data_IF_963937864110
#
_entry.id   IF_963937864110
#
_cell.length_a   1.000
_cell.length_b   1.000
_cell.length_c   1.000
_cell.angle_alpha   90.00
_cell.angle_beta   90.00
_cell.angle_gamma   90.00
#
_symmetry.space_group_name_H-M   'P 1'
#
loop_
_entity.id
_entity.type
_entity.pdbx_description
1 polymer ?
#
# COMPACT_ATOMS: atom_id res chain seq x y z
N UNK A 1 6.19 -12.84 30.66
CA UNK A 1 6.35 -11.45 29.95
C UNK A 1 5.21 -10.50 29.89
N UNK A 2 5.87 -9.24 30.28
CA UNK A 2 4.48 -8.41 29.67
C UNK A 2 3.95 -8.17 28.59
N UNK A 3 2.97 -8.59 28.04
CA UNK A 3 2.03 -7.85 27.14
C UNK A 3 2.93 -6.61 26.28
N UNK A 4 3.42 -5.92 26.75
CA UNK A 4 4.57 -5.02 25.89
C UNK A 4 5.43 -5.82 25.14
N UNK A 5 6.29 -6.74 25.83
CA UNK A 5 7.17 -7.46 25.30
C UNK A 5 6.72 -8.04 23.79
N UNK A 6 5.48 -8.22 24.31
CA UNK A 6 4.66 -9.60 23.01
C UNK A 6 4.67 -8.63 21.68
N UNK A 7 4.11 -7.62 21.64
CA UNK A 7 3.90 -6.67 20.91
C UNK A 7 4.49 -6.44 20.22
N UNK A 8 6.18 -5.66 20.94
CA UNK A 8 7.12 -5.38 20.43
C UNK A 8 7.73 -6.71 19.44
N UNK A 9 8.03 -7.80 19.92
CA UNK A 9 7.82 -9.24 19.39
C UNK A 9 7.20 -9.17 17.55
N UNK A 10 6.10 -8.86 18.04
CA UNK A 10 4.99 -8.89 16.76
C UNK A 10 5.05 -7.96 15.62
N UNK A 11 5.77 -6.68 16.20
CA UNK A 11 5.98 -5.38 15.43
C UNK A 11 7.68 -5.33 15.13
N UNK A 12 8.73 -6.04 15.15
CA UNK A 12 10.21 -6.43 14.55
C UNK A 12 9.79 -7.68 13.37
N UNK A 13 9.11 -8.22 12.69
CA UNK A 13 9.06 -8.32 11.90
C UNK A 13 8.63 -7.76 10.71
N UNK A 14 8.26 -6.50 11.25
CA UNK A 14 7.81 -5.41 9.94
C UNK A 14 9.03 -4.51 9.78
N UNK A 15 9.65 -4.36 10.49
CA UNK A 15 11.27 -3.59 10.27
C UNK A 15 12.51 -4.77 9.66
N UNK A 16 12.10 -5.49 9.12
CA UNK A 16 13.23 -6.65 8.69
C UNK A 16 13.29 -6.82 7.61
N UNK A 17 11.95 -6.24 6.17
CA UNK A 17 11.84 -6.82 5.28
C UNK A 17 13.14 -5.79 4.54
N UNK A 18 13.72 -6.00 4.07
CA UNK A 18 14.99 -5.94 2.73
C UNK A 18 14.88 -4.79 1.56
N UNK A 19 14.91 -4.06 1.43
CA UNK A 19 14.32 -3.08 0.82
C UNK A 19 15.31 -3.37 -0.58
N UNK A 20 15.53 -4.50 -0.78
CA UNK A 20 16.59 -4.84 -2.23
C UNK A 20 15.48 -5.59 -3.46
N UNK A 21 15.68 -5.61 -4.79
CA UNK A 21 15.12 -6.34 -5.76
C UNK A 21 15.76 -7.79 -5.49
N UNK A 22 14.39 -8.40 -5.35
CA UNK A 22 14.65 -9.99 -5.79
C UNK A 22 15.00 -10.41 -6.69
N UNK A 23 16.42 -11.14 -7.04
CA UNK A 23 16.78 -11.64 -8.12
C UNK A 23 16.35 -13.30 -8.07
N UNK A 24 16.00 -13.77 -9.27
CA UNK A 24 15.26 -15.11 -9.94
C UNK A 24 16.51 -15.51 -10.53
N UNK A 25 16.60 -17.10 -10.20
CA UNK A 25 17.34 -17.64 -11.94
C UNK A 25 17.31 -19.02 -12.39
N UNK A 26 17.41 -19.14 -12.79
CA UNK A 26 17.21 -20.84 -13.05
C UNK A 26 18.72 -20.89 -13.99
N UNK A 27 19.33 -21.91 -12.87
CA UNK A 27 21.00 -22.81 -13.53
C UNK A 27 20.82 -23.56 -14.13
N UNK A 28 20.88 -24.04 -15.56
CA UNK A 28 21.51 -25.02 -16.82
C UNK A 28 22.85 -25.11 -16.03
N UNK A 29 23.95 -25.08 -16.50
CA UNK A 29 24.87 -25.20 -16.45
C UNK A 29 26.04 -23.74 -15.18
N UNK A 30 26.68 -24.30 -14.68
CA UNK A 30 27.37 -23.52 -13.68
C UNK A 30 29.06 -23.39 -13.93
N UNK A 31 29.81 -22.79 -13.99
CA UNK A 31 30.94 -22.77 -14.18
C UNK A 31 31.86 -21.88 -13.36
N UNK A 32 33.41 -22.34 -12.86
CA UNK A 32 33.82 -21.27 -11.83
C UNK A 32 33.33 -20.41 -12.02
N UNK A 33 33.28 -19.03 -11.12
CA UNK A 33 33.34 -17.40 -11.61
C UNK A 33 34.90 -16.72 -11.93
N UNK A 34 34.86 -16.70 -12.93
CA UNK A 34 36.60 -16.56 -13.74
C UNK A 34 36.56 -14.75 -14.65
N UNK A 35 35.44 -14.57 -14.75
CA UNK A 35 35.20 -12.28 -14.80
C UNK A 35 34.70 -12.17 -13.36
N UNK A 36 35.30 -10.71 -13.62
CA UNK A 36 34.59 -10.04 -12.44
C UNK A 36 32.99 -9.59 -12.74
N UNK A 37 32.55 -9.08 -12.07
CA UNK A 37 30.90 -8.73 -12.21
C UNK A 37 30.89 -7.15 -13.04
N UNK A 38 32.01 -6.96 -13.12
CA UNK A 38 32.26 -5.22 -14.13
C UNK A 38 32.95 -5.75 -15.39
N UNK A 39 33.41 -6.83 -15.47
CA UNK A 39 34.00 -7.06 -17.03
C UNK A 39 32.91 -8.57 -17.84
N UNK A 40 31.89 -8.69 -16.88
CA UNK A 40 30.30 -9.25 -17.60
C UNK A 40 30.30 -8.24 -19.19
N UNK A 41 29.77 -8.64 -20.06
CA UNK A 41 29.86 -7.86 -21.31
C UNK A 41 27.93 -7.48 -21.21
N UNK A 42 27.31 -7.06 -21.25
CA UNK A 42 26.22 -6.85 -21.31
C UNK A 42 25.55 -6.27 -22.97
N UNK A 43 24.89 -7.56 -23.73
CA UNK A 43 23.75 -7.25 -24.70
C UNK A 43 22.30 -6.49 -24.24
N UNK A 44 22.27 -5.44 -24.79
CA UNK A 44 20.68 -5.08 -24.86
C UNK A 44 19.62 -5.60 -25.37
N UNK A 45 18.22 -5.48 -25.11
CA UNK A 45 17.15 -6.14 -25.48
C UNK A 45 17.16 -5.94 -27.08
N UNK A 46 17.22 -7.02 -27.79
CA UNK A 46 18.05 -7.33 -29.43
C UNK A 46 18.86 -7.04 -29.86
N UNK A 47 19.93 -7.21 -29.21
CA UNK A 47 21.12 -7.10 -29.25
C UNK A 47 21.56 -8.68 -29.76
N UNK A 48 22.21 -9.06 -31.45
CA UNK A 48 22.43 -10.58 -31.39
C UNK A 48 23.75 -10.54 -30.85
N UNK A 49 23.91 -12.11 -30.09
CA UNK A 49 24.64 -12.37 -29.34
C UNK A 49 25.93 -13.39 -30.12
N UNK A 50 26.79 -13.67 -30.45
CA UNK A 50 27.65 -14.39 -31.14
C UNK A 50 27.46 -16.14 -30.67
N UNK A 51 27.55 -16.71 -32.40
CA UNK A 51 26.93 -18.32 -31.91
C UNK A 51 27.77 -19.16 -31.30
N UNK A 52 29.10 -18.23 -30.79
CA UNK A 52 29.31 -19.30 -29.74
C UNK A 52 29.07 -18.84 -28.41
N UNK A 53 28.16 -18.40 -28.00
CA UNK A 53 27.59 -18.54 -26.91
C UNK A 53 26.97 -19.51 -26.35
N UNK A 54 27.47 -20.16 -25.53
CA UNK A 54 26.65 -21.10 -24.16
C UNK A 54 25.66 -20.46 -23.06
N UNK A 55 24.44 -21.09 -23.12
CA UNK A 55 23.41 -20.63 -22.22
C UNK A 55 23.80 -21.66 -21.48
N UNK A 56 23.61 -20.72 -20.32
CA UNK A 56 24.20 -21.31 -18.57
C UNK A 56 23.12 -20.92 -17.19
N UNK A 57 22.27 -20.60 -17.97
CA UNK A 57 21.00 -19.75 -17.57
C UNK A 57 19.88 -18.58 -17.80
N UNK A 58 19.29 -18.70 -16.84
CA UNK A 58 18.33 -17.03 -16.94
C UNK A 58 18.38 -16.29 -15.65
N UNK A 59 18.32 -15.21 -15.63
CA UNK A 59 18.22 -14.05 -14.36
C UNK A 59 17.31 -13.37 -14.75
N UNK A 60 15.96 -12.82 -13.48
CA UNK A 60 15.45 -12.06 -13.43
C UNK A 60 15.55 -11.14 -12.27
N UNK A 61 15.39 -9.76 -12.18
CA UNK A 61 15.61 -8.70 -11.15
C UNK A 61 14.20 -8.36 -11.18
N UNK A 62 13.14 -8.37 -9.92
CA UNK A 62 11.52 -7.90 -10.27
C UNK A 62 11.91 -7.21 -8.97
N UNK A 63 11.24 -6.50 -8.96
CA UNK A 63 10.54 -5.39 -7.65
C UNK A 63 9.90 -6.75 -6.21
N UNK A 64 10.58 -6.77 -5.06
CA UNK A 64 9.87 -6.96 -4.04
C UNK A 64 8.54 -6.38 -3.14
N UNK A 65 8.25 -5.38 -4.04
CA UNK A 65 7.52 -4.59 -3.60
C UNK A 65 7.52 -3.75 -2.66
N UNK A 66 8.57 -3.39 -2.36
CA UNK A 66 9.69 -2.19 -1.11
C UNK A 66 10.73 -1.68 -1.78
N UNK A 67 11.19 -2.45 -3.04
CA UNK A 67 12.54 -1.81 -3.11
C UNK A 67 12.75 -0.59 -3.69
N UNK A 68 14.12 -0.12 -3.04
CA UNK A 68 14.54 1.45 -2.98
C UNK A 68 15.83 1.44 -3.34
N UNK A 69 16.39 0.32 -3.94
CA UNK A 69 17.97 0.36 -4.82
C UNK A 69 17.62 -0.51 -6.40
N UNK A 70 16.74 0.16 -7.19
CA UNK A 70 16.53 -0.50 -8.44
C UNK A 70 16.31 0.63 -9.83
N UNK A 71 16.92 1.44 -9.55
CA UNK A 71 17.41 2.00 -10.56
C UNK A 71 17.75 1.07 -12.06
N UNK A 72 17.91 1.63 -13.51
CA UNK A 72 18.65 0.52 -14.48
C UNK A 72 19.96 -0.02 -14.12
N UNK A 73 20.73 1.00 -13.61
CA UNK A 73 22.45 0.78 -13.33
C UNK A 73 22.11 -0.64 -12.33
N UNK A 74 21.71 -0.06 -11.58
CA UNK A 74 21.49 -1.34 -9.77
C UNK A 74 20.99 -2.59 -10.61
N UNK A 75 19.87 -2.75 -10.87
CA UNK A 75 19.19 -3.92 -11.15
C UNK A 75 19.99 -4.37 -12.36
N UNK A 76 20.93 -3.76 -13.54
CA UNK A 76 21.90 -4.74 -14.21
C UNK A 76 23.12 -5.08 -13.46
N UNK A 77 23.50 -4.35 -12.68
CA UNK A 77 24.66 -4.49 -11.47
C UNK A 77 24.49 -6.05 -10.86
N UNK A 78 23.28 -5.94 -10.06
CA UNK A 78 23.01 -7.34 -9.47
C UNK A 78 23.08 -8.50 -11.05
N UNK A 79 22.47 -8.21 -11.84
CA UNK A 79 22.12 -9.67 -12.58
C UNK A 79 23.74 -9.55 -13.16
N UNK A 80 24.51 -8.80 -13.96
CA UNK A 80 26.23 -9.13 -13.80
C UNK A 80 26.55 -9.91 -12.64
N UNK A 81 26.11 -9.44 -12.01
CA UNK A 81 27.01 -10.34 -10.30
C UNK A 81 27.01 -11.08 -10.37
N UNK A 82 25.19 -11.58 -10.19
CA UNK A 82 24.61 -12.90 -10.78
C UNK A 82 24.83 -13.42 -11.74
N UNK A 83 25.66 -12.96 -12.50
CA UNK A 83 26.14 -13.65 -13.88
C UNK A 83 27.43 -14.05 -13.85
N UNK A 84 28.43 -13.55 -13.41
CA UNK A 84 29.71 -13.90 -12.66
C UNK A 84 29.93 -14.84 -11.84
N UNK A 85 28.87 -15.14 -10.97
CA UNK A 85 28.82 -15.80 -9.78
C UNK A 85 28.38 -16.64 -10.20
N UNK A 86 27.92 -17.09 -11.08
CA UNK A 86 27.56 -18.76 -11.22
C UNK A 86 28.41 -18.87 -13.03
N UNK A 87 29.60 -18.15 -13.07
CA UNK A 87 30.69 -18.49 -14.31
C UNK A 87 30.12 -18.35 -15.51
N UNK A 88 29.56 -17.13 -15.89
CA UNK A 88 29.13 -16.52 -17.18
C UNK A 88 30.06 -15.46 -17.37
N UNK A 89 29.99 -14.71 -18.34
CA UNK A 89 31.54 -13.47 -18.92
C UNK A 89 30.48 -12.48 -19.92
N UNK A 90 29.00 -13.12 -20.15
CA UNK A 90 28.14 -12.09 -20.80
C UNK A 90 26.64 -12.42 -20.40
N UNK A 91 26.02 -11.26 -20.59
CA UNK A 91 24.27 -11.12 -19.94
C UNK A 91 23.87 -10.56 -21.19
N UNK A 92 22.72 -11.17 -21.97
CA UNK A 92 21.93 -10.85 -22.64
C UNK A 92 20.46 -10.61 -22.35
N UNK A 93 20.00 -9.38 -22.14
CA UNK A 93 18.76 -9.05 -21.48
C UNK A 93 17.78 -9.63 -22.98
N UNK A 94 16.45 -10.17 -22.05
CA UNK A 94 15.47 -10.34 -23.16
C UNK A 94 14.25 -9.48 -22.89
N UNK A 95 14.03 -9.20 -21.32
CA UNK A 95 13.19 -8.52 -21.57
C UNK A 95 13.60 -7.51 -20.74
N UNK A 96 13.02 -5.89 -20.83
CA UNK A 96 13.06 -4.64 -19.55
C UNK A 96 11.83 -3.72 -19.69
N UNK A 97 11.35 -3.96 -18.18
CA UNK A 97 9.87 -3.05 -17.94
C UNK A 97 10.63 -1.58 -17.09
N UNK A 98 10.91 -0.62 -17.78
CA UNK A 98 10.52 0.77 -16.86
C UNK A 98 9.56 0.79 -16.10
N UNK A 99 9.89 1.41 -14.82
CA UNK A 99 8.88 1.69 -14.02
C UNK A 99 7.80 2.38 -15.11
N UNK A 100 6.36 2.00 -13.92
CA UNK A 100 4.81 2.23 -14.80
C UNK A 100 4.14 2.59 -13.86
N UNK A 101 3.33 3.69 -13.90
CA UNK A 101 2.38 4.13 -12.90
C UNK A 101 1.16 3.10 -12.39
N UNK A 102 1.19 2.17 -13.32
CA UNK A 102 0.25 0.97 -13.33
C UNK A 102 1.27 -0.33 -12.43
N UNK A 103 2.31 -0.02 -12.68
CA UNK A 103 3.18 -1.10 -12.24
C UNK A 103 4.25 -0.85 -11.17
N UNK A 104 5.36 -1.89 -11.24
CA UNK A 104 6.39 -1.67 -10.10
C UNK A 104 6.98 -0.21 -10.91
N UNK A 105 7.87 0.56 -9.37
CA UNK A 105 8.38 1.21 -9.25
C UNK A 105 9.73 1.47 -9.54
N UNK A 106 10.03 0.40 -9.68
CA UNK A 106 11.63 -0.34 -9.97
C UNK A 106 12.03 -0.75 -11.63
N UNK A 107 12.90 -0.44 -12.06
CA UNK A 107 13.45 -1.54 -13.47
C UNK A 107 13.46 -2.53 -12.82
N UNK A 108 12.44 -3.59 -14.09
CA UNK A 108 12.93 -4.93 -14.13
C UNK A 108 13.53 -5.26 -15.46
N UNK A 109 14.21 -6.53 -15.23
CA UNK A 109 15.02 -7.23 -16.29
C UNK A 109 15.34 -8.93 -16.07
N UNK A 110 14.93 -9.03 -17.53
CA UNK A 110 14.93 -10.68 -17.87
C UNK A 110 16.23 -10.61 -18.76
N UNK A 111 17.08 -12.14 -18.70
CA UNK A 111 18.03 -12.03 -18.91
C UNK A 111 18.67 -13.41 -19.28
N UNK A 112 19.30 -13.66 -20.20
CA UNK A 112 20.16 -15.17 -20.59
C UNK A 112 21.58 -14.69 -20.00
N UNK A 113 22.39 -15.41 -18.94
CA UNK A 113 23.54 -15.46 -18.21
C UNK A 113 24.28 -16.44 -19.36
N UNK A 114 25.13 -15.87 -20.15
CA UNK A 114 25.86 -16.74 -20.97
C UNK A 114 27.46 -17.24 -20.59
N UNK A 115 28.00 -17.73 -21.50
CA UNK A 115 29.61 -18.14 -22.17
C UNK A 115 30.11 -18.18 -22.68
N UNK A 116 30.82 -17.13 -22.80
CA UNK A 116 31.13 -17.07 -24.53
C UNK A 116 32.62 -17.59 -23.99
N UNK A 117 33.14 -19.13 -24.75
CA UNK A 117 34.45 -19.45 -24.65
C UNK A 117 35.22 -17.83 -25.49
N UNK A 118 36.84 -17.81 -24.82
CA UNK A 118 37.82 -16.91 -25.73
C UNK A 118 37.64 -17.07 -26.79
N UNK A 119 37.40 -16.63 -27.85
CA UNK A 119 37.74 -16.09 -29.31
C UNK A 119 38.94 -15.78 -29.23
N UNK A 120 40.37 -16.42 -29.50
CA UNK A 120 41.76 -16.10 -29.56
C UNK A 120 41.20 -15.36 -31.62
N UNK A 121 41.00 -14.43 -31.66
CA UNK A 121 40.65 -13.37 -32.49
C UNK A 121 39.58 -13.19 -32.98
N UNK A 122 38.65 -12.33 -32.71
CA UNK A 122 38.45 -11.66 -33.93
C UNK A 122 38.20 -9.79 -33.76
N UNK A 123 38.48 -9.40 -34.08
CA UNK A 123 38.81 -8.50 -34.35
C UNK A 123 38.26 -7.82 -35.30
N UNK A 124 37.75 -6.69 -35.88
CA UNK A 124 36.87 -6.42 -36.80
C UNK A 124 35.72 -5.49 -36.93
N UNK A 125 34.70 -5.13 -36.36
CA UNK A 125 34.33 -3.73 -36.85
C UNK A 125 33.98 -2.94 -35.78
N UNK A 126 34.86 -2.07 -35.58
CA UNK A 126 34.16 -0.40 -35.50
C UNK A 126 34.36 0.57 -36.27
N UNK A 127 33.03 0.73 -36.73
CA UNK A 127 33.13 2.61 -37.66
C UNK A 127 33.01 2.88 -36.67
N UNK A 128 33.70 4.62 -36.40
CA UNK A 128 33.54 5.35 -34.95
C UNK A 128 32.49 6.36 -36.07
N UNK A 129 31.62 6.62 -35.00
CA UNK A 129 30.61 7.81 -35.10
C UNK A 129 30.59 8.54 -33.79
N UNK A 130 31.65 9.59 -33.62
CA UNK A 130 31.55 10.77 -32.84
C UNK A 130 29.98 11.15 -32.83
N UNK A 131 29.26 11.75 -32.75
CA UNK A 131 28.26 12.89 -32.64
C UNK A 131 28.29 13.60 -31.49
N UNK A 132 28.50 14.61 -31.01
CA UNK A 132 28.36 15.47 -29.77
C UNK A 132 27.16 15.74 -29.67
N UNK A 133 26.05 15.82 -28.82
CA UNK A 133 24.94 16.25 -28.13
C UNK A 133 24.99 16.18 -27.17
N UNK A 134 25.28 17.26 -26.48
CA UNK A 134 24.77 18.07 -25.62
C UNK A 134 23.56 18.17 -25.49
N UNK A 135 22.83 17.89 -24.68
CA UNK A 135 21.12 17.80 -24.94
C UNK A 135 20.57 18.14 -22.68
N UNK A 136 21.13 19.07 -22.29
CA UNK A 136 20.51 19.28 -21.40
C UNK A 136 18.83 19.37 -21.52
N UNK A 137 18.70 18.27 -20.77
CA UNK A 137 17.50 18.00 -20.78
C UNK A 137 16.67 17.96 -19.03
N UNK A 138 17.06 19.36 -18.68
CA UNK A 138 16.36 19.80 -17.18
C UNK A 138 14.56 19.03 -17.76
N UNK A 139 14.59 17.69 -17.68
CA UNK A 139 13.17 17.05 -17.63
C UNK A 139 12.63 17.53 -16.26
N UNK A 140 11.99 18.21 -16.05
CA UNK A 140 11.47 18.85 -14.82
C UNK A 140 11.12 17.27 -14.44
N UNK A 141 10.96 17.32 -12.97
CA UNK A 141 11.04 16.35 -12.33
C UNK A 141 9.44 16.64 -12.04
N UNK A 142 9.18 15.21 -12.54
CA UNK A 142 7.45 15.08 -12.95
C UNK A 142 7.03 15.54 -11.58
N UNK A 143 6.09 16.93 -11.34
CA UNK A 143 5.62 16.95 -10.16
C UNK A 143 4.73 16.07 -9.67
N UNK A 144 4.65 15.07 -8.73
CA UNK A 144 4.12 14.73 -8.43
C UNK A 144 2.60 14.60 -8.66
N UNK A 145 1.40 13.98 -9.28
CA UNK A 145 0.03 14.70 -9.16
C UNK A 145 -0.73 14.55 -7.98
N UNK A 146 -0.34 14.14 -7.11
CA UNK A 146 -0.33 14.03 -5.59
C UNK A 146 0.60 14.87 -4.77
N UNK A 147 -0.05 15.67 -3.94
CA UNK A 147 0.36 16.09 -2.85
C UNK A 147 0.68 15.16 -1.47
N UNK A 148 1.50 14.67 -0.79
CA UNK A 148 1.93 13.89 -0.25
C UNK A 148 1.36 13.83 1.45
N UNK A 149 0.77 15.13 1.78
CA UNK A 149 0.19 15.32 2.65
C UNK A 149 -1.59 15.42 2.55
N UNK A 150 -2.43 15.14 2.92
CA UNK A 150 -3.81 14.96 3.21
C UNK A 150 -4.45 15.01 4.61
N UNK A 151 -4.97 16.45 5.06
CA UNK A 151 -5.67 16.53 6.21
C UNK A 151 -7.19 16.52 5.89
N UNK A 152 -8.38 15.79 6.24
CA UNK A 152 -9.67 15.60 5.77
C UNK A 152 -10.25 15.96 6.90
N UNK A 153 -11.94 16.21 7.26
CA UNK A 153 -13.19 16.23 7.62
C UNK A 153 -13.93 15.81 6.84
N UNK A 154 -14.76 15.06 7.56
CA UNK A 154 -15.87 14.53 6.55
C UNK A 154 -17.21 14.26 7.87
N UNK A 155 -17.86 14.79 7.41
CA UNK A 155 -19.40 15.02 8.06
C UNK A 155 -20.81 13.92 6.97
N UNK A 156 -21.46 13.37 8.13
CA UNK A 156 -22.15 12.38 7.32
C UNK A 156 -23.36 11.88 7.93
N UNK A 157 -23.96 10.50 7.87
CA UNK A 157 -24.75 9.51 8.40
C UNK A 157 -24.76 8.39 8.21
N UNK A 158 -24.86 7.97 9.31
CA UNK A 158 -24.18 6.29 9.68
C UNK A 158 -25.37 5.44 9.91
N UNK A 159 -25.70 4.31 9.35
CA UNK A 159 -26.60 3.39 9.68
C UNK A 159 -25.90 2.41 10.54
N UNK A 160 -26.37 1.56 11.62
CA UNK A 160 -25.84 0.03 12.25
C UNK A 160 -27.09 -0.67 11.84
N UNK A 161 -26.25 -1.62 10.98
CA UNK A 161 -26.81 -2.88 10.77
C UNK A 161 -26.89 -4.12 12.07
N UNK A 162 -26.66 -3.70 13.08
CA UNK A 162 -26.42 -4.89 14.21
C UNK A 162 -28.21 -5.08 14.63
N UNK A 163 -28.01 -6.64 15.51
CA UNK A 163 -29.28 -6.82 15.93
C UNK A 163 -29.24 -5.81 17.37
N UNK A 164 -29.04 -5.11 17.94
CA UNK A 164 -29.74 -5.02 19.09
C UNK A 164 -30.89 -5.27 19.57
N UNK A 165 -30.78 -5.84 20.79
CA UNK A 165 -32.36 -6.52 21.11
C UNK A 165 -32.73 -4.75 21.94
N UNK A 166 -33.53 -4.38 21.22
CA UNK A 166 -34.58 -3.57 21.98
C UNK A 166 -35.65 -3.96 22.57
N UNK A 167 -35.64 -3.23 23.89
CA UNK A 167 -36.57 -3.57 25.03
C UNK A 167 -38.08 -3.40 24.36
N UNK A 168 -39.12 -4.15 24.22
CA UNK A 168 -40.19 -4.05 23.71
C UNK A 168 -41.01 -2.50 24.04
N UNK A 169 -41.28 -1.88 23.06
CA UNK A 169 -41.61 -0.29 23.86
C UNK A 169 -40.61 0.87 23.18
N UNK A 170 -39.77 0.51 22.87
CA UNK A 170 -38.59 1.82 22.29
C UNK A 170 -39.33 2.35 20.53
N UNK A 171 -39.31 3.70 20.86
CA UNK A 171 -39.67 4.40 20.02
C UNK A 171 -38.45 4.99 19.67
N UNK A 172 -38.00 5.35 17.88
CA UNK A 172 -36.68 5.83 17.59
C UNK A 172 -36.30 4.96 16.25
N UNK A 173 -35.13 5.53 15.80
CA UNK A 173 -34.05 4.57 14.83
C UNK A 173 -32.78 5.10 15.84
N UNK A 174 -32.46 4.04 16.72
CA UNK A 174 -31.06 4.33 17.67
C UNK A 174 -29.95 3.25 16.52
N UNK A 175 -30.53 3.02 15.39
CA UNK A 175 -29.69 2.55 14.21
C UNK A 175 -28.70 3.35 13.58
N UNK A 176 -29.44 4.82 13.36
CA UNK A 176 -29.54 6.14 12.34
C UNK A 176 -28.86 7.40 13.31
N UNK A 177 -27.79 7.70 13.03
CA UNK A 177 -27.41 8.79 13.44
C UNK A 177 -26.04 9.78 12.57
N UNK A 178 -25.70 11.01 13.17
CA UNK A 178 -24.35 11.80 12.61
C UNK A 178 -23.42 10.83 13.05
N UNK A 179 -22.63 10.92 12.03
CA UNK A 179 -21.21 10.37 11.87
C UNK A 179 -20.39 11.97 11.34
N UNK A 180 -19.02 11.73 12.17
CA UNK A 180 -17.61 12.71 11.81
C UNK A 180 -16.40 12.10 11.56
N UNK A 181 -15.70 12.08 10.81
CA UNK A 181 -14.14 11.70 10.78
C UNK A 181 -13.43 12.63 10.58
N UNK A 182 -12.60 12.73 10.87
CA UNK A 182 -11.21 13.86 10.53
C UNK A 182 -9.81 12.51 10.84
N UNK A 183 -9.17 12.73 9.62
CA UNK A 183 -7.75 12.00 9.65
C UNK A 183 -6.72 13.25 9.12
N UNK A 184 -5.25 12.08 8.90
CA UNK A 184 -4.61 12.29 8.17
C UNK A 184 -3.89 11.31 7.24
N UNK A 185 -3.42 11.62 5.97
CA UNK A 185 -3.28 10.74 4.83
C UNK A 185 -2.05 11.13 4.56
N UNK A 186 -0.90 10.08 4.42
CA UNK A 186 0.68 10.31 3.41
C UNK A 186 0.39 9.90 2.44
N UNK A 187 0.29 10.20 1.21
CA UNK A 187 0.15 9.59 -0.16
C UNK A 187 1.60 9.84 -0.88
N UNK A 188 2.38 8.27 -1.25
CA UNK A 188 3.69 8.57 -1.81
C UNK A 188 3.30 8.68 -3.05
N UNK A 189 4.12 8.67 -3.97
CA UNK A 189 4.21 9.51 -5.55
C UNK A 189 3.50 7.82 -6.30
N UNK A 190 3.67 6.48 -5.89
CA UNK A 190 2.68 5.62 -6.38
C UNK A 190 1.05 5.61 -6.21
N UNK A 191 0.80 6.44 -5.06
CA UNK A 191 -0.54 6.05 -5.00
C UNK A 191 -1.27 5.81 -3.91
N UNK A 192 0.29 4.59 -2.97
CA UNK A 192 -0.10 4.04 -2.23
C UNK A 192 0.52 5.22 -0.67
N UNK A 193 -0.26 4.90 0.27
CA UNK A 193 0.12 5.84 1.50
C UNK A 193 -0.44 5.27 2.93
N UNK A 194 0.17 5.92 3.89
CA UNK A 194 -0.47 5.51 5.75
C UNK A 194 -0.88 6.75 5.83
N UNK A 195 -2.31 6.76 6.83
CA UNK A 195 -3.08 7.29 7.32
C UNK A 195 -3.73 6.86 8.63
N UNK A 196 -3.74 8.62 9.17
CA UNK A 196 -4.37 7.69 10.73
C UNK A 196 -5.81 8.84 10.92
N UNK A 197 -7.03 7.78 11.07
CA UNK A 197 -8.32 8.41 11.27
C UNK A 197 -9.16 8.36 12.87
N UNK A 198 -9.32 9.49 12.75
CA UNK A 198 -10.74 9.60 13.66
C UNK A 198 -11.73 9.52 13.80
N UNK A 199 -12.83 8.75 14.10
CA UNK A 199 -14.70 8.61 13.51
C UNK A 199 -14.81 8.74 14.75
N UNK A 200 -15.95 9.56 15.03
CA UNK A 200 -17.33 9.84 15.83
C UNK A 200 -18.49 9.37 15.18
N UNK A 201 -19.51 9.01 16.35
CA UNK A 201 -20.98 8.65 16.21
C UNK A 201 -21.60 9.10 17.20
N UNK A 202 -23.02 9.76 16.46
CA UNK A 202 -23.46 10.01 17.99
C UNK A 202 -25.33 9.77 17.41
N UNK A 203 -25.62 9.15 17.80
CA UNK A 203 -27.34 8.90 18.12
C UNK A 203 -28.27 8.88 19.34
N UNK A 204 -29.22 8.85 19.05
CA UNK A 204 -30.35 9.47 20.49
C UNK A 204 -31.58 8.07 20.11
N UNK A 205 -31.69 7.85 20.88
CA UNK A 205 -33.32 6.80 20.94
C UNK A 205 -34.39 6.88 22.67
N UNK A 206 -35.20 7.25 22.23
CA UNK A 206 -36.64 7.43 23.72
C UNK A 206 -37.14 6.42 23.92
N UNK A 207 -36.91 5.68 25.64
CA UNK A 207 -37.39 4.17 25.90
C UNK A 207 -38.42 4.92 27.31
N UNK A 208 -39.22 4.43 27.10
CA UNK A 208 -40.45 5.08 28.66
C UNK A 208 -40.16 6.22 29.27
N UNK A 209 -40.29 7.32 27.84
CA UNK A 209 -39.73 8.87 28.69
C UNK A 209 -38.36 9.02 29.09
N UNK A 210 -37.42 8.41 28.80
CA UNK A 210 -36.01 8.43 29.20
C UNK A 210 -34.98 8.46 27.46
N UNK A 211 -34.74 9.65 27.40
CA UNK A 211 -33.34 9.42 26.37
C UNK A 211 -32.33 9.28 26.57
N UNK A 212 -31.63 7.89 25.80
CA UNK A 212 -30.55 7.03 25.81
C UNK A 212 -29.98 7.74 24.56
N UNK A 213 -28.40 8.18 24.80
CA UNK A 213 -27.29 8.48 24.15
C UNK A 213 -26.69 7.63 23.65
N UNK A 214 -26.31 6.89 22.49
CA UNK A 214 -25.70 6.41 22.24
C UNK A 214 -23.95 6.76 21.29
N UNK A 215 -22.73 6.72 21.70
CA UNK A 215 -21.70 7.25 21.13
C UNK A 215 -21.10 6.37 20.69
N UNK A 216 -20.23 6.55 19.71
CA UNK A 216 -19.21 5.68 18.95
C UNK A 216 -17.74 6.57 18.96
N UNK A 217 -17.11 6.11 18.67
CA UNK A 217 -15.33 6.34 18.90
C UNK A 217 -14.70 5.80 18.05
N UNK A 218 -13.94 5.64 17.03
CA UNK A 218 -12.67 4.70 16.61
C UNK A 218 -11.88 5.93 16.46
N UNK A 219 -10.71 4.76 16.11
CA UNK A 219 -9.22 5.80 16.04
C UNK A 219 -8.41 4.74 15.22
N UNK A 220 -7.92 4.72 14.19
CA UNK A 220 -7.52 3.63 13.69
C UNK A 220 -5.99 4.07 12.79
N UNK A 221 -4.76 3.56 12.43
CA UNK A 221 -3.80 3.61 11.27
C UNK A 221 -4.72 2.93 9.92
N UNK A 222 -4.34 3.82 9.17
CA UNK A 222 -4.89 2.81 7.49
C UNK A 222 -4.35 2.75 6.65
N UNK A 223 -4.03 1.89 5.85
CA UNK A 223 -3.41 2.23 4.54
C UNK A 223 -4.34 2.90 3.53
N UNK A 224 -3.85 3.59 2.53
CA UNK A 224 -4.19 4.68 1.82
C UNK A 224 -3.60 4.12 0.27
N UNK A 225 -5.08 3.89 -0.33
CA UNK A 225 -4.60 4.01 -1.71
C UNK A 225 -4.92 4.81 -2.73
N UNK A 226 -5.07 5.71 -3.56
CA UNK A 226 -5.34 6.89 -4.13
C UNK A 226 -4.88 6.76 -5.30
N UNK A 227 -6.19 6.84 -6.61
CA UNK A 227 -5.56 7.23 -7.28
C UNK A 227 -6.15 8.70 -8.28
N UNK A 228 -5.24 9.35 -9.64
CA UNK A 228 -5.88 10.72 -9.82
C UNK A 228 -6.20 10.48 -11.20
N UNK A 229 -7.79 11.33 -11.75
CA UNK A 229 -7.99 10.90 -13.23
C UNK A 229 -8.66 12.08 -13.26
N UNK A 230 -7.78 13.26 -14.25
CA UNK A 230 -7.78 14.62 -14.38
C UNK A 230 -7.98 15.44 -13.20
N UNK A 231 -9.09 15.96 -12.90
CA UNK A 231 -9.63 16.95 -11.68
C UNK A 231 -10.54 15.50 -10.46
N UNK A 232 -10.34 14.40 -10.70
CA UNK A 232 -10.92 13.26 -9.88
C UNK A 232 -9.79 12.88 -9.02
N UNK A 233 -10.08 12.45 -8.12
CA UNK A 233 -9.40 11.54 -7.18
C UNK A 233 -10.75 10.45 -6.69
N UNK A 234 -10.10 8.89 -6.68
CA UNK A 234 -10.60 7.89 -5.70
C UNK A 234 -9.48 7.71 -4.76
N UNK A 235 -10.38 7.61 -3.90
CA UNK A 235 -9.52 6.69 -2.45
C UNK A 235 -10.03 5.37 -2.23
N UNK A 236 -9.29 4.69 -1.25
CA UNK A 236 -9.53 3.63 -0.89
C UNK A 236 -8.59 3.73 0.64
N UNK A 237 -9.26 3.21 1.73
CA UNK A 237 -8.77 3.13 2.58
C UNK A 237 -9.37 1.84 3.60
N UNK A 238 -8.47 1.30 4.29
CA UNK A 238 -8.36 -0.16 5.12
C UNK A 238 -7.41 0.74 6.92
N UNK A 239 -8.53 -0.20 7.62
CA UNK A 239 -7.59 0.15 9.05
C UNK A 239 -8.24 -0.25 10.00
N UNK A 240 -7.11 -1.12 10.97
CA UNK A 240 -7.89 -1.81 12.18
C UNK A 240 -7.11 -1.16 13.34
N UNK A 241 -7.87 -0.75 14.27
CA UNK A 241 -7.40 0.51 15.66
C UNK A 241 -8.86 -0.25 16.46
N UNK A 242 -8.37 1.00 17.22
CA UNK A 242 -9.43 1.32 18.61
C UNK A 242 -11.00 1.40 18.59
N UNK A 243 -11.63 0.44 19.57
CA UNK A 243 -13.26 1.44 19.07
C UNK A 243 -13.89 1.52 20.53
N UNK A 244 -14.73 2.28 20.77
CA UNK A 244 -15.28 2.41 21.71
C UNK A 244 -17.12 2.67 21.72
N UNK A 245 -17.30 1.72 22.58
CA UNK A 245 -19.13 2.43 22.71
C UNK A 245 -19.44 3.13 23.95
N UNK A 246 -20.16 3.48 23.96
CA UNK A 246 -20.43 4.84 25.22
C UNK A 246 -22.37 4.34 24.88
N UNK A 247 -23.07 4.37 26.29
CA UNK A 247 -24.12 4.66 26.47
C UNK A 247 -24.32 5.79 27.69
N UNK A 248 -25.11 6.32 27.59
CA UNK A 248 -25.84 7.34 28.55
C UNK A 248 -27.33 7.11 29.00
N UNK A 249 -27.70 7.06 29.99
CA UNK A 249 -29.03 7.65 30.25
C UNK A 249 -29.10 8.21 31.93
N UNK A 250 -30.32 9.24 32.21
CA UNK A 250 -30.43 9.84 33.72
C UNK A 250 -28.97 9.98 34.09
N UNK A 251 -27.78 10.30 33.72
CA UNK A 251 -26.64 10.65 34.85
C UNK A 251 -25.74 9.42 34.62
N UNK A 252 -25.90 8.19 33.98
CA UNK A 252 -25.21 6.87 34.49
C UNK A 252 -24.57 7.18 33.08
N UNK A 253 -23.69 6.76 33.02
CA UNK A 253 -22.67 6.22 31.55
C UNK A 253 -21.81 5.07 31.87
N UNK A 254 -21.73 3.83 30.65
CA UNK A 254 -21.58 2.73 30.49
C UNK A 254 -20.04 3.08 29.13
N UNK A 255 -19.68 2.13 29.23
CA UNK A 255 -18.27 2.10 27.71
C UNK A 255 -17.86 1.03 27.64
N UNK A 256 -17.58 0.51 26.98
CA UNK A 256 -17.27 -0.65 26.23
C UNK A 256 -16.17 -0.50 25.39
N UNK A 257 -15.19 -1.43 25.69
CA UNK A 257 -13.99 -1.18 24.06
C UNK A 257 -13.29 -1.87 24.13
N UNK A 258 -12.82 -2.39 22.41
CA UNK A 258 -12.16 -3.36 21.94
C UNK A 258 -11.53 -3.13 20.79
N UNK A 259 -11.57 -3.50 19.38
CA UNK A 259 -10.91 -3.77 17.92
C UNK A 259 -11.97 -3.56 17.37
N UNK A 260 -11.66 -2.55 16.17
CA UNK A 260 -12.38 -2.57 15.17
C UNK A 260 -11.58 -2.30 13.56
N UNK A 261 -12.10 -2.83 12.33
CA UNK A 261 -11.84 -2.73 11.34
C UNK A 261 -12.60 -1.98 10.52
N UNK A 262 -11.96 -0.86 9.48
CA UNK A 262 -13.03 0.06 8.44
C UNK A 262 -12.63 -0.42 7.20
N UNK A 263 -13.10 -0.19 6.45
CA UNK A 263 -12.90 -0.09 5.07
C UNK A 263 -13.96 1.29 4.00
N UNK A 264 -12.82 1.93 3.35
CA UNK A 264 -14.11 3.39 3.08
C UNK A 264 -13.28 3.31 1.64
N UNK A 265 -14.57 3.62 0.93
CA UNK A 265 -14.11 3.97 -0.38
C UNK A 265 -14.73 5.67 -0.81
N UNK A 266 -14.03 6.16 -1.43
CA UNK A 266 -14.37 7.85 -1.72
C UNK A 266 -14.26 8.28 -3.08
N UNK A 267 -14.82 9.22 -3.43
CA UNK A 267 -14.43 10.33 -4.60
C UNK A 267 -13.92 11.62 -4.43
N UNK A 268 -13.38 12.15 -4.71
CA UNK A 268 -12.57 13.77 -4.27
C UNK A 268 -12.49 14.41 -5.71
N UNK A 269 -12.97 15.92 -5.70
CA UNK A 269 -13.40 16.67 -6.79
C UNK A 269 -12.12 17.48 -6.44
N UNK A 270 -11.07 17.85 -7.12
CA UNK A 270 -10.15 18.62 -6.78
C UNK A 270 -10.58 20.12 -7.20
N UNK A 271 -10.84 20.99 -6.55
CA UNK A 271 -11.33 22.44 -6.97
C UNK A 271 -10.24 23.44 -7.01
N UNK A 272 -9.10 22.81 -6.17
CA UNK A 272 -7.40 23.51 -6.82
C UNK A 272 -6.53 22.21 -5.97
N UNK A 273 -5.27 23.21 -6.17
CA UNK A 273 -4.29 21.91 -6.41
C UNK A 273 -4.42 21.80 -4.75
N UNK A 274 -4.47 22.54 -3.88
CA UNK A 274 -4.67 22.63 -2.37
C UNK A 274 -5.80 22.16 -1.49
N UNK A 275 -6.78 22.29 -1.96
CA UNK A 275 -8.09 21.84 -1.97
C UNK A 275 -9.16 20.82 -2.61
N UNK A 276 -9.59 19.98 -1.83
CA UNK A 276 -10.67 19.32 -2.33
C UNK A 276 -11.96 18.91 -1.93
N UNK A 277 -12.77 18.46 -2.39
CA UNK A 277 -14.42 18.28 -2.08
C UNK A 277 -14.49 16.64 -2.37
N UNK A 278 -14.67 15.86 -1.18
CA UNK A 278 -15.08 14.65 -1.39
C UNK A 278 -16.06 13.99 -0.38
N UNK A 279 -16.72 12.76 -1.47
CA UNK A 279 -17.90 11.89 -0.64
C UNK A 279 -17.63 10.46 -0.43
N UNK A 280 -17.69 10.16 0.89
CA UNK A 280 -16.99 8.59 1.48
C UNK A 280 -18.11 7.30 1.68
N UNK A 281 -17.92 6.04 1.02
CA UNK A 281 -18.65 5.64 1.61
C UNK A 281 -18.41 4.60 2.17
N UNK A 282 -18.55 3.98 3.42
CA UNK A 282 -17.18 3.24 4.47
C UNK A 282 -17.96 2.18 5.30
N UNK A 283 -18.11 1.73 5.88
CA UNK A 283 -18.04 0.60 6.80
C UNK A 283 -16.77 0.38 7.93
N UNK A 284 -17.65 0.69 9.69
CA UNK A 284 -16.70 0.01 10.41
C UNK A 284 -17.58 -1.02 11.34
N UNK A 285 -16.48 -1.87 11.47
CA UNK A 285 -16.83 -3.26 12.27
C UNK A 285 -15.80 -3.37 13.49
N UNK A 286 -17.15 -3.77 14.62
CA UNK A 286 -16.30 -4.11 15.79
C UNK A 286 -16.57 -5.40 16.58
N UNK A 287 -15.57 -5.90 17.06
CA UNK A 287 -15.61 -7.30 17.92
C UNK A 287 -15.48 -6.41 19.91
N UNK A 288 -16.36 -6.98 20.30
CA UNK A 288 -16.33 -6.13 21.94
C UNK A 288 -16.36 -7.60 22.92
N UNK A 289 -15.99 -7.28 23.81
CA UNK A 289 -16.23 -8.39 24.49
C UNK A 289 -17.61 -8.81 25.17
N UNK A 290 -18.23 -9.94 25.22
CA UNK A 290 -19.32 -9.89 25.86
C UNK A 290 -19.38 -10.02 27.64
N UNK A 291 -20.42 -9.15 27.18
CA UNK A 291 -21.60 -8.60 28.53
C UNK A 291 -21.96 -9.52 29.39
N UNK A 292 -21.72 -9.97 30.96
CA UNK A 292 -22.30 -10.87 32.13
C UNK A 292 -23.59 -10.74 32.31
N UNK A 293 -24.57 -9.90 31.64
CA UNK A 293 -25.94 -9.75 31.80
C UNK A 293 -27.05 -10.00 30.70
N UNK A 294 -26.24 -10.42 29.45
CA UNK A 294 -27.30 -10.67 28.33
C UNK A 294 -27.19 -11.98 28.07
N UNK A 295 -27.83 -13.00 28.07
CA UNK A 295 -28.13 -14.84 27.75
C UNK A 295 -28.05 -14.74 26.33
N UNK A 296 -26.41 -15.04 25.51
CA UNK A 296 -26.20 -15.23 24.36
C UNK A 296 -26.49 -16.66 23.81
N UNK A 297 -27.34 -16.56 22.86
CA UNK A 297 -27.47 -17.87 22.28
C UNK A 297 -26.12 -18.47 21.67
N UNK A 298 -25.74 -19.61 21.58
CA UNK A 298 -24.55 -20.05 21.03
C UNK A 298 -24.47 -19.85 19.77
N UNK A 299 -23.28 -19.39 19.58
CA UNK A 299 -23.30 -18.82 18.44
C UNK A 299 -22.95 -17.21 17.62
N UNK A 300 -23.73 -16.33 18.91
CA UNK A 300 -23.73 -14.74 18.63
C UNK A 300 -22.42 -14.30 19.16
N UNK A 301 -21.90 -13.56 18.24
CA UNK A 301 -20.42 -12.67 18.41
C UNK A 301 -20.98 -11.50 18.60
N UNK A 302 -20.47 -10.47 19.78
CA UNK A 302 -21.07 -9.33 20.10
C UNK A 302 -19.93 -8.43 19.27
N UNK A 303 -20.30 -7.71 18.44
CA UNK A 303 -19.75 -6.70 17.73
C UNK A 303 -20.65 -5.56 16.79
N UNK A 304 -20.10 -4.36 16.93
CA UNK A 304 -20.80 -3.45 15.92
C UNK A 304 -20.73 -3.55 14.71
N UNK A 305 -21.34 -3.29 13.65
CA UNK A 305 -21.33 -2.47 12.44
C UNK A 305 -22.22 -1.60 11.88
N UNK A 306 -21.40 -0.42 11.60
CA UNK A 306 -22.05 0.91 11.13
C UNK A 306 -21.32 1.14 9.60
N UNK A 307 -22.43 1.06 8.65
CA UNK A 307 -22.79 2.10 7.35
C UNK A 307 -22.34 3.50 7.62
N UNK A 308 -21.60 4.35 7.06
CA UNK A 308 -21.87 5.58 7.01
C UNK A 308 -20.94 6.09 5.20
N UNK A 309 -22.06 7.30 5.19
CA UNK A 309 -22.02 7.85 4.00
C UNK A 309 -21.77 9.05 4.47
N UNK A 310 -21.02 9.75 4.44
CA UNK A 310 -20.34 11.40 4.19
C UNK A 310 -19.51 12.09 3.55
N UNK A 311 -19.70 13.51 3.32
CA UNK A 311 -18.75 14.16 2.30
C UNK A 311 -18.27 15.54 3.29
N UNK A 312 -17.08 16.11 3.14
CA UNK A 312 -16.40 16.31 3.14
C UNK A 312 -15.28 17.53 2.66
N UNK A 313 -14.18 17.47 3.07
CA UNK A 313 -13.13 18.83 2.73
C UNK A 313 -12.00 18.46 3.00
N UNK A 314 -10.92 18.32 1.85
CA UNK A 314 -9.50 17.66 2.02
C UNK A 314 -8.37 19.11 2.00
N UNK A 315 -7.36 19.13 2.74
CA UNK A 315 -6.24 20.30 2.48
C UNK A 315 -5.06 19.44 2.11
N UNK A 316 -4.79 19.96 0.81
CA UNK A 316 -3.70 19.14 0.39
C UNK A 316 -2.03 19.66 0.39
N UNK A 317 -1.11 19.24 1.10
CA UNK A 317 0.35 20.14 1.04
C UNK A 317 1.57 19.64 1.03
#
# INVERSE_FOLDING_TARGET
MKIANLLLILLLPICLGSCAPKVITHIERSYSPRAAAEEVHLYGVGQTVPESAELIGTVKVVDSGASTKCNYDQVVALAKQTTSKNGGNALALTDHREPSLLGSSCHQIAGNMLWIGDATNLETEIAPVVTTSGRDNNAGVSKSSFYHSTIYVNIGYAFMTNKFYLPNGASGHPKKGMDWQVGYDWVSRSGFGAGLMYSGYKSSYSYSHVDVNVGLAYIAPQFVMKQKVGRWGIEEKFGIGYFKYRESAKGVSESLSGFGYNFLIGAEYYLSDHIGIGANLGYIGSSLPKQDNIDYKDGEHSGIFRLHLDAGIRFHF
#
